data_IF_867366084122
#
_entry.id   IF_867366084122
#
_cell.length_a   1.000
_cell.length_b   1.000
_cell.length_c   1.000
_cell.angle_alpha   90.00
_cell.angle_beta   90.00
_cell.angle_gamma   90.00
#
_symmetry.space_group_name_H-M   'P 1'
#
loop_
_entity.id
_entity.type
_entity.pdbx_description
1 polymer ?
#
# COMPACT_ATOMS: atom_id res chain seq x y z
N UNK A 1 18.78 24.64 14.30
CA UNK A 1 19.69 24.79 14.15
C UNK A 1 20.48 23.56 14.09
N UNK A 2 20.02 22.28 14.72
CA UNK A 2 20.04 20.80 14.97
C UNK A 2 19.79 20.29 14.07
N UNK A 3 18.53 20.31 13.96
CA UNK A 3 17.85 19.84 12.70
C UNK A 3 18.75 19.82 11.35
N UNK A 4 19.28 20.71 10.80
CA UNK A 4 20.17 21.00 9.44
C UNK A 4 21.37 20.45 9.62
N UNK A 5 22.11 20.14 10.58
CA UNK A 5 23.50 19.48 11.06
C UNK A 5 22.98 17.75 10.50
N UNK A 6 21.70 17.21 11.01
CA UNK A 6 21.74 16.10 10.76
C UNK A 6 20.91 15.68 9.48
N UNK A 7 21.12 16.86 8.48
CA UNK A 7 20.62 16.26 7.30
C UNK A 7 22.04 15.83 6.18
N UNK A 8 23.09 16.42 6.80
CA UNK A 8 24.56 16.44 5.78
C UNK A 8 24.27 14.10 5.74
N UNK A 9 23.86 13.61 6.57
CA UNK A 9 24.13 12.29 7.32
C UNK A 9 22.92 11.26 6.78
N UNK A 10 21.58 11.95 6.05
CA UNK A 10 20.50 10.75 6.10
C UNK A 10 20.10 11.50 4.45
N UNK A 11 20.04 10.02 3.58
CA UNK A 11 19.42 9.98 2.44
C UNK A 11 18.05 10.30 2.89
N UNK A 12 17.75 11.14 1.65
CA UNK A 12 16.21 11.53 0.98
C UNK A 12 15.39 9.98 0.43
N UNK A 13 14.20 10.35 0.78
CA UNK A 13 13.40 9.12 0.86
C UNK A 13 12.27 9.42 -0.08
N UNK A 14 11.71 8.68 -0.75
CA UNK A 14 10.63 8.76 -1.28
C UNK A 14 9.62 7.34 -0.87
N UNK A 15 8.52 7.27 -0.57
CA UNK A 15 7.56 6.27 -0.19
C UNK A 15 6.15 6.41 -0.77
N UNK A 16 5.84 5.45 -1.60
CA UNK A 16 4.78 4.97 -1.80
C UNK A 16 4.36 3.78 -0.81
N UNK A 17 3.09 4.81 -0.15
CA UNK A 17 2.19 3.95 0.64
C UNK A 17 0.85 3.58 0.51
N UNK A 18 0.75 2.42 -0.15
CA UNK A 18 -0.10 1.73 -1.41
C UNK A 18 -0.73 0.76 0.08
N UNK A 19 -2.64 0.91 -0.71
CA UNK A 19 -3.66 0.24 0.21
C UNK A 19 -2.72 -1.57 0.80
N UNK A 20 -1.84 -2.07 -0.59
CA UNK A 20 -1.79 -3.10 -0.35
C UNK A 20 0.14 -3.49 -0.37
N UNK A 21 0.90 -2.48 -0.65
CA UNK A 21 2.32 -2.56 -0.58
C UNK A 21 2.95 -0.91 0.25
N UNK A 22 3.88 -1.14 0.46
CA UNK A 22 4.82 -0.19 0.71
C UNK A 22 6.08 -0.39 0.26
N UNK A 23 6.41 1.03 -0.59
CA UNK A 23 7.50 1.08 -1.35
C UNK A 23 8.38 1.91 -1.00
N UNK A 24 9.62 1.85 -0.36
CA UNK A 24 10.00 2.95 -0.02
C UNK A 24 11.91 3.07 -1.25
N UNK A 25 11.91 4.35 -1.84
CA UNK A 25 12.90 4.45 -2.46
C UNK A 25 14.35 5.26 -2.21
N UNK A 26 15.47 5.41 -2.55
CA UNK A 26 16.46 6.20 -2.11
C UNK A 26 17.36 6.94 -2.93
N UNK A 27 17.06 8.12 -3.17
CA UNK A 27 18.11 8.78 -4.32
C UNK A 27 19.19 8.23 -4.32
N UNK A 28 19.87 7.55 -5.16
CA UNK A 28 20.74 7.01 -5.64
C UNK A 28 21.24 5.43 -5.16
N UNK A 29 20.04 4.59 -4.85
CA UNK A 29 20.19 3.16 -4.28
C UNK A 29 19.13 2.67 -5.30
N UNK A 30 17.78 3.26 -5.80
CA UNK A 30 16.79 2.56 -6.15
C UNK A 30 15.71 2.33 -5.01
N UNK A 31 14.44 1.45 -5.73
CA UNK A 31 13.99 0.63 -4.30
C UNK A 31 14.43 0.58 -3.47
N UNK A 32 14.50 0.02 -2.31
CA UNK A 32 15.34 -0.64 -1.18
C UNK A 32 14.45 -1.27 -0.47
N UNK A 33 13.02 -1.00 -0.74
CA UNK A 33 12.20 -1.82 0.31
C UNK A 33 10.65 -1.94 -0.58
N UNK A 34 9.97 -2.91 -0.74
CA UNK A 34 9.03 -3.68 -1.05
C UNK A 34 8.41 -4.58 0.00
N UNK A 35 7.34 -3.81 0.88
CA UNK A 35 6.64 -4.96 1.81
C UNK A 35 5.17 -4.66 1.82
N UNK A 36 4.26 -5.78 2.51
CA UNK A 36 2.99 -5.94 2.45
C UNK A 36 2.66 -4.45 3.63
N UNK A 37 1.61 -3.72 2.71
CA UNK A 37 1.09 -2.80 4.00
C UNK A 37 0.33 -3.45 4.74
N UNK A 38 0.77 -4.20 5.72
CA UNK A 38 0.22 -5.24 6.51
C UNK A 38 0.71 -5.02 8.48
N UNK A 39 0.32 -4.77 9.57
CA UNK A 39 0.29 -5.19 10.79
C UNK A 39 0.10 -6.12 11.52
N UNK A 40 0.80 -6.77 12.29
CA UNK A 40 0.37 -7.66 13.23
C UNK A 40 0.41 -6.78 14.61
N UNK A 41 -0.76 -6.97 15.25
CA UNK A 41 -0.62 -6.17 16.71
C UNK A 41 -1.14 -7.71 17.76
N UNK A 42 -0.48 -7.72 18.56
CA UNK A 42 -0.87 -8.52 19.76
C UNK A 42 -1.12 -7.62 21.17
N UNK A 43 -2.78 -8.14 21.77
CA UNK A 43 -3.19 -7.65 22.41
C UNK A 43 -2.86 -7.88 23.83
N UNK A 44 -2.44 -7.92 24.78
CA UNK A 44 -2.19 -7.83 25.97
C UNK A 44 -3.18 -7.15 26.81
N UNK A 45 -3.97 -7.65 27.41
CA UNK A 45 -4.55 -6.78 28.06
C UNK A 45 -5.18 -5.55 27.68
N UNK A 46 -5.09 -4.53 28.27
CA UNK A 46 -5.51 -3.20 27.45
C UNK A 46 -4.39 -2.52 27.05
N UNK A 47 -3.13 -3.24 26.47
CA UNK A 47 -2.15 -2.83 25.51
C UNK A 47 -2.00 -3.22 24.42
N UNK A 48 -2.05 -2.33 23.53
CA UNK A 48 -1.48 -2.94 21.73
C UNK A 48 0.15 -2.93 21.36
N UNK A 49 0.86 -4.09 21.31
CA UNK A 49 1.92 -3.81 20.89
C UNK A 49 2.22 -4.25 19.14
N UNK A 50 3.10 -3.90 18.74
CA UNK A 50 3.36 -4.29 17.25
C UNK A 50 3.98 -5.83 17.26
N UNK A 51 3.55 -6.92 16.77
CA UNK A 51 4.00 -8.26 16.91
C UNK A 51 5.08 -8.06 15.52
N UNK A 52 4.24 -7.77 14.26
CA UNK A 52 5.37 -7.99 12.66
C UNK A 52 4.61 -7.06 11.81
N UNK A 53 5.42 -6.70 11.03
CA UNK A 53 5.19 -5.92 9.92
C UNK A 53 5.59 -6.25 8.71
N UNK A 54 4.49 -6.09 7.51
CA UNK A 54 5.39 -6.09 6.20
C UNK A 54 4.79 -7.51 5.78
N UNK A 55 5.52 -8.28 5.45
CA UNK A 55 5.48 -9.82 4.56
C UNK A 55 5.14 -10.85 5.64
N UNK A 56 6.25 -10.72 6.98
CA UNK A 56 5.61 -11.50 8.20
C UNK A 56 4.21 -11.14 9.12
N UNK A 57 3.65 -10.10 8.90
CA UNK A 57 2.73 -9.85 8.89
C UNK A 57 1.42 -10.08 8.22
N UNK A 58 1.31 -9.89 6.30
CA UNK A 58 0.95 -10.29 5.60
C UNK A 58 0.53 -11.99 5.87
N UNK A 59 1.58 -12.89 6.19
CA UNK A 59 1.31 -14.16 5.86
C UNK A 59 0.38 -14.80 8.03
N UNK A 60 0.09 -13.71 8.56
CA UNK A 60 -0.63 -14.26 9.48
C UNK A 60 -2.21 -13.73 9.67
N UNK A 61 -2.46 -12.97 8.33
CA UNK A 61 -4.26 -12.51 7.57
C UNK A 61 -4.69 -13.60 7.84
N UNK A 62 -6.04 -13.82 8.39
CA UNK A 62 -6.56 -14.74 8.34
C UNK A 62 -6.22 -16.53 9.25
N UNK A 63 -5.22 -15.70 9.83
CA UNK A 63 -4.32 -17.11 10.39
C UNK A 63 -4.05 -17.38 11.60
N UNK A 64 -4.04 -15.70 12.75
CA UNK A 64 -3.47 -15.29 13.83
C UNK A 64 -4.27 -16.31 14.99
N UNK A 65 -3.52 -16.21 15.92
CA UNK A 65 -4.31 -16.67 17.14
C UNK A 65 -5.37 -15.91 18.04
N UNK A 66 -6.14 -15.91 18.83
CA UNK A 66 -7.45 -14.96 19.54
C UNK A 66 -6.42 -13.85 20.05
N UNK A 67 -5.59 -13.23 20.64
CA UNK A 67 -4.69 -12.61 21.14
C UNK A 67 -3.56 -11.61 19.90
N UNK A 68 -3.76 -12.02 18.43
CA UNK A 68 -3.13 -11.10 17.49
C UNK A 68 -3.98 -10.99 16.02
N UNK A 69 -4.26 -9.56 15.69
CA UNK A 69 -4.76 -9.18 14.94
C UNK A 69 -3.73 -8.46 13.70
N UNK A 70 -4.14 -9.04 12.51
CA UNK A 70 -3.45 -8.82 11.08
C UNK A 70 -4.41 -7.44 10.57
N UNK A 71 -3.76 -6.46 9.96
CA UNK A 71 -4.44 -5.74 9.72
C UNK A 71 -3.76 -4.58 8.77
N UNK A 72 -4.54 -4.44 8.01
CA UNK A 72 -3.99 -3.42 7.18
C UNK A 72 -4.24 -2.38 6.90
N UNK A 73 -3.61 -1.07 7.81
CA UNK A 73 -3.94 0.24 8.40
C UNK A 73 -4.30 1.64 6.91
N UNK A 74 -4.21 0.77 5.90
CA UNK A 74 -4.16 2.01 5.00
C UNK A 74 -5.52 1.00 4.21
N UNK A 75 -6.55 1.40 3.73
CA UNK A 75 -7.38 1.14 3.29
C UNK A 75 -8.44 2.16 2.46
N UNK A 76 -8.81 1.63 0.94
CA UNK A 76 -9.59 2.23 -0.06
C UNK A 76 -8.30 4.17 -0.42
N UNK A 77 -7.24 4.01 -0.19
CA UNK A 77 -6.54 5.20 -0.67
C UNK A 77 -6.33 5.95 0.62
N UNK A 78 -7.29 5.85 1.95
CA UNK A 78 -6.95 6.35 2.79
C UNK A 78 -6.33 5.99 4.29
N UNK A 79 -5.59 6.60 4.99
CA UNK A 79 -5.55 6.12 6.71
C UNK A 79 -6.54 5.58 7.57
N UNK A 80 -6.93 4.14 7.74
CA UNK A 80 -7.53 3.76 8.73
C UNK A 80 -7.51 3.81 10.17
N UNK A 81 -5.79 3.83 10.39
CA UNK A 81 -5.74 3.68 11.95
C UNK A 81 -4.55 4.45 11.85
N UNK A 82 -4.46 5.63 12.48
CA UNK A 82 -3.04 6.63 12.13
C UNK A 82 -1.92 6.32 12.61
N UNK A 83 -2.20 5.60 14.48
CA UNK A 83 -1.63 5.06 15.21
C UNK A 83 -0.34 3.74 14.50
N UNK A 84 -1.25 2.92 13.77
CA UNK A 84 -0.75 1.34 13.38
C UNK A 84 0.11 2.06 12.32
N UNK A 85 -0.49 3.22 11.42
CA UNK A 85 0.13 3.39 9.97
C UNK A 85 1.55 4.42 10.71
N UNK A 86 1.68 4.82 11.49
CA UNK A 86 3.08 5.66 12.12
C UNK A 86 4.14 4.16 12.28
N UNK A 87 3.29 3.78 13.24
CA UNK A 87 4.28 2.55 13.56
C UNK A 87 4.58 1.58 12.71
N UNK A 88 3.89 1.23 11.38
CA UNK A 88 4.48 0.96 10.36
C UNK A 88 5.33 1.59 9.63
N UNK A 89 5.08 2.68 9.28
CA UNK A 89 6.44 3.87 8.61
C UNK A 89 7.46 3.56 9.76
N UNK A 90 7.42 3.80 10.80
CA UNK A 90 8.54 4.02 11.78
C UNK A 90 9.47 2.54 11.59
N UNK A 91 8.26 1.63 11.46
CA UNK A 91 9.76 0.12 11.40
C UNK A 91 9.68 0.13 10.02
N UNK A 92 9.64 0.70 8.60
CA UNK A 92 10.16 0.35 7.49
C UNK A 92 10.97 1.57 6.73
N UNK A 93 10.90 2.84 7.98
CA UNK A 93 11.86 3.89 7.47
C UNK A 93 13.40 3.31 8.81
N UNK A 94 13.30 2.75 9.83
CA UNK A 94 14.14 2.06 10.38
C UNK A 94 15.04 0.83 9.84
N UNK A 95 14.21 -0.05 9.02
CA UNK A 95 14.95 -1.09 8.25
C UNK A 95 15.72 -0.64 6.89
N UNK A 96 15.20 0.34 6.84
CA UNK A 96 16.19 1.00 5.61
C UNK A 96 17.38 1.83 5.96
N UNK A 97 17.63 2.40 7.59
CA UNK A 97 18.67 2.90 7.58
C UNK A 97 19.38 2.54 8.91
N UNK A 98 19.29 0.97 9.23
CA UNK A 98 20.06 0.03 10.10
C UNK A 98 21.39 0.16 9.93
N UNK A 99 22.13 0.89 8.72
CA UNK A 99 23.49 1.31 8.69
C UNK A 99 23.94 2.10 9.44
N UNK A 100 23.17 2.69 9.76
CA UNK A 100 23.41 4.17 10.71
C UNK A 100 23.64 4.29 12.20
N UNK A 101 24.64 4.44 12.96
CA UNK A 101 24.66 4.75 14.31
C UNK A 101 24.17 6.23 15.08
N UNK A 102 23.03 7.20 14.00
CA UNK A 102 22.52 7.83 14.71
C UNK A 102 21.28 8.08 13.46
N UNK A 103 19.95 8.30 14.76
CA UNK A 103 18.92 8.39 14.42
C UNK A 103 18.20 9.27 13.30
N UNK A 104 18.08 8.76 11.95
CA UNK A 104 17.95 9.58 10.84
C UNK A 104 16.78 10.44 10.81
N UNK A 105 16.79 11.45 10.12
CA UNK A 105 15.75 12.48 10.20
C UNK A 105 15.76 13.00 8.71
N UNK A 106 15.16 12.16 7.71
CA UNK A 106 15.02 12.34 6.64
C UNK A 106 14.14 13.40 5.87
N UNK A 107 14.33 13.72 4.88
CA UNK A 107 13.56 14.72 4.02
C UNK A 107 12.19 13.29 3.27
N UNK A 108 10.90 13.34 3.45
CA UNK A 108 10.33 12.63 2.77
C UNK A 108 9.62 12.95 1.71
N UNK A 109 9.12 12.45 0.50
CA UNK A 109 8.45 12.46 -0.71
C UNK A 109 7.24 11.60 -0.40
N UNK A 110 5.69 11.52 -0.17
CA UNK A 110 4.98 10.57 -0.20
C UNK A 110 4.20 10.74 -1.35
N UNK A 111 3.59 9.62 -2.02
CA UNK A 111 2.65 9.62 -3.11
C UNK A 111 0.58 9.62 -1.99
N UNK A 112 0.42 10.41 -2.56
CA UNK A 112 -1.09 10.52 -1.87
C UNK A 112 -2.08 10.77 -3.41
N UNK A 113 -3.41 9.73 -3.49
CA UNK A 113 -4.44 10.14 -3.99
C UNK A 113 -4.71 11.33 -4.48
N UNK A 114 -5.28 11.42 -5.79
CA UNK A 114 -5.15 12.92 -6.26
C UNK A 114 -6.69 13.54 -5.49
N UNK A 115 -7.83 12.60 -5.22
CA UNK A 115 -8.36 12.96 -4.73
C UNK A 115 -9.02 12.63 -3.06
N UNK A 116 -7.60 13.00 -2.36
CA UNK A 116 -7.57 12.79 -1.20
C UNK A 116 -8.13 14.05 -0.24
N UNK A 117 -9.00 13.93 0.30
CA UNK A 117 -9.01 15.29 1.61
C UNK A 117 -7.95 15.87 2.47
N UNK A 118 -7.82 17.51 2.52
CA UNK A 118 -7.14 18.07 3.49
C UNK A 118 -6.97 16.77 5.01
N UNK A 119 -7.53 16.43 5.29
CA UNK A 119 -7.69 15.92 6.81
C UNK A 119 -6.77 14.35 6.14
N UNK A 120 -7.10 13.57 4.94
CA UNK A 120 -6.27 12.52 4.55
C UNK A 120 -4.62 12.97 4.33
N UNK A 121 -4.50 14.08 3.67
CA UNK A 121 -3.08 14.36 3.02
C UNK A 121 -2.31 14.87 4.93
N UNK A 122 -2.99 16.05 5.78
CA UNK A 122 -2.36 15.98 6.25
C UNK A 122 -2.17 14.92 7.56
N UNK A 123 -3.15 13.84 8.05
CA UNK A 123 -2.73 12.81 8.02
C UNK A 123 -1.65 11.87 7.69
N UNK A 124 -1.29 11.64 6.67
CA UNK A 124 -0.08 11.23 5.99
C UNK A 124 1.25 11.71 6.30
N UNK A 125 1.17 13.25 6.82
CA UNK A 125 2.10 14.04 6.72
C UNK A 125 2.18 13.60 7.82
N UNK A 126 1.76 14.18 8.84
CA UNK A 126 1.71 14.01 10.37
C UNK A 126 2.26 12.18 10.71
N UNK A 127 1.69 11.49 9.99
CA UNK A 127 2.50 10.16 9.83
C UNK A 127 3.95 9.52 9.94
N UNK A 128 4.45 10.28 8.54
CA UNK A 128 5.68 10.53 7.97
C UNK A 128 6.42 11.58 8.83
N UNK A 129 6.00 12.25 9.43
CA UNK A 129 6.41 12.93 10.69
C UNK A 129 6.81 12.66 11.97
N UNK A 130 6.34 11.69 12.29
CA UNK A 130 6.00 10.90 13.51
C UNK A 130 6.81 9.90 13.34
N UNK A 131 6.94 9.39 12.14
CA UNK A 131 8.01 8.39 11.91
C UNK A 131 9.44 8.85 11.61
N UNK A 132 9.84 9.97 12.26
CA UNK A 132 11.38 10.93 11.99
C UNK A 132 11.35 11.51 11.01
N UNK A 133 10.67 11.73 9.73
CA UNK A 133 11.16 12.88 8.88
C UNK A 133 11.04 13.94 9.36
N UNK A 134 11.93 14.80 8.99
CA UNK A 134 12.29 16.24 9.04
C UNK A 134 10.75 17.19 8.67
N UNK A 135 11.09 16.76 7.51
CA UNK A 135 10.35 17.39 6.36
C UNK A 135 9.51 16.47 5.33
N UNK A 136 7.91 16.87 5.09
CA UNK A 136 7.23 16.30 4.30
C UNK A 136 6.42 16.79 2.98
N UNK A 137 7.11 15.87 1.93
CA UNK A 137 6.32 16.76 0.97
C UNK A 137 5.26 15.53 -0.10
N UNK A 138 4.39 16.12 -0.25
CA UNK A 138 3.26 15.15 -0.83
C UNK A 138 3.18 15.31 -2.67
N UNK A 139 3.46 14.22 -3.21
CA UNK A 139 2.74 13.76 -4.41
C UNK A 139 1.88 13.42 -4.85
N UNK A 140 1.14 13.95 -6.08
CA UNK A 140 0.04 13.25 -6.56
C UNK A 140 0.00 11.83 -7.26
N UNK A 141 -0.24 10.61 -6.94
CA UNK A 141 -0.09 9.29 -6.92
C UNK A 141 -0.11 9.01 -8.48
N UNK A 142 -1.54 9.80 -9.60
CA UNK A 142 -1.23 9.41 -11.11
C UNK A 142 -0.21 10.22 -11.20
N UNK A 143 0.37 11.55 -10.97
CA UNK A 143 1.58 12.09 -11.24
C UNK A 143 2.88 11.36 -11.09
N UNK A 144 3.19 10.48 -10.10
CA UNK A 144 3.92 9.54 -9.63
C UNK A 144 4.32 8.61 -10.69
N UNK A 145 2.62 8.04 -10.54
CA UNK A 145 2.96 6.56 -11.72
C UNK A 145 3.06 7.07 -13.16
N UNK A 146 2.88 8.28 -14.17
CA UNK A 146 3.02 8.58 -15.12
C UNK A 146 4.19 9.15 -15.46
N UNK A 147 5.09 9.94 -13.95
CA UNK A 147 6.38 9.47 -14.33
C UNK A 147 7.13 8.63 -14.34
N UNK A 148 7.00 7.25 -13.69
CA UNK A 148 7.56 6.32 -13.16
C UNK A 148 7.00 5.46 -14.66
N UNK A 149 5.76 5.45 -15.27
CA UNK A 149 5.34 5.18 -16.54
C UNK A 149 6.43 5.48 -17.90
N UNK A 150 7.25 6.67 -17.67
CA UNK A 150 7.64 7.34 -18.93
C UNK A 150 7.18 8.08 -19.43
N UNK A 151 5.76 8.84 -19.30
CA UNK A 151 4.86 10.19 -19.96
C UNK A 151 5.62 10.85 -20.07
N UNK A 152 5.40 11.32 -21.13
CA UNK A 152 6.08 13.04 -21.48
C UNK A 152 5.18 13.97 -20.60
N UNK A 153 5.06 14.13 -18.98
CA UNK A 153 4.05 14.64 -18.41
C UNK A 153 4.19 16.50 -18.51
N UNK A 154 5.52 16.48 -18.81
CA UNK A 154 6.07 18.29 -19.45
C UNK A 154 5.66 18.73 -20.09
N UNK A 155 5.26 18.06 -21.15
CA UNK A 155 5.24 18.19 -22.94
C UNK A 155 3.66 19.01 -22.82
N UNK A 156 3.22 20.03 -23.78
CA UNK A 156 2.01 20.47 -24.16
C UNK A 156 1.20 19.25 -25.15
N UNK A 157 0.75 18.43 -24.37
CA UNK A 157 -0.13 17.44 -24.77
C UNK A 157 -0.37 16.77 -23.69
N UNK A 158 -1.86 15.84 -23.91
CA UNK A 158 -2.29 15.22 -22.64
C UNK A 158 -1.84 13.90 -22.87
N UNK A 159 -1.11 13.44 -21.79
CA UNK A 159 -0.65 12.04 -21.14
C UNK A 159 -2.10 11.38 -20.02
N UNK A 160 -2.53 10.19 -20.51
CA UNK A 160 -3.44 9.52 -19.75
C UNK A 160 -3.00 8.74 -18.96
N UNK A 161 -2.96 8.14 -17.70
CA UNK A 161 -2.84 7.26 -16.68
C UNK A 161 -4.16 6.94 -16.03
N UNK A 162 -3.73 5.36 -16.02
CA UNK A 162 -4.53 4.34 -15.24
C UNK A 162 -3.72 3.76 -14.14
N UNK A 163 -3.80 4.06 -13.19
CA UNK A 163 -3.41 2.99 -11.90
C UNK A 163 -4.13 2.26 -10.91
N UNK A 164 -4.23 0.70 -11.40
CA UNK A 164 -5.17 0.15 -10.89
C UNK A 164 -4.02 -0.43 -9.62
N UNK A 165 -4.55 -0.18 -8.40
CA UNK A 165 -4.10 -0.20 -7.09
C UNK A 165 -4.59 -1.42 -6.37
N UNK A 166 -4.32 -1.56 -5.18
CA UNK A 166 -5.35 -2.81 -4.06
C UNK A 166 -6.51 -2.13 -3.54
N UNK A 167 -6.87 -1.28 -3.43
CA UNK A 167 -7.88 -0.28 -2.83
C UNK A 167 -9.02 0.52 -3.72
N UNK A 168 -8.28 0.80 -4.71
CA UNK A 168 -8.61 2.04 -5.63
C UNK A 168 -8.05 1.83 -6.89
N UNK A 169 -8.80 2.20 -8.14
CA UNK A 169 -8.14 2.51 -9.50
C UNK A 169 -8.00 4.57 -9.96
N UNK A 170 -7.19 4.95 -9.74
CA UNK A 170 -6.69 6.26 -10.19
C UNK A 170 -6.54 6.63 -11.40
N UNK A 171 -7.01 7.73 -12.19
CA UNK A 171 -7.45 8.08 -13.82
C UNK A 171 -6.63 9.24 -13.69
N UNK A 172 -5.83 10.01 -14.23
CA UNK A 172 -5.64 11.17 -14.35
C UNK A 172 -5.38 11.02 -16.06
N UNK A 173 -5.64 12.54 -16.87
CA UNK A 173 -5.23 13.28 -17.60
C UNK A 173 -4.11 14.42 -17.30
N UNK A 174 -2.74 14.45 -17.83
CA UNK A 174 -2.08 15.36 -17.27
C UNK A 174 -1.40 15.67 -18.26
N UNK A 175 -1.30 16.83 -17.93
CA UNK A 175 -0.11 18.18 -19.38
C UNK A 175 0.69 19.28 -18.85
N UNK A 176 1.33 19.34 -19.13
CA UNK A 176 2.33 20.74 -18.45
C UNK A 176 2.62 20.48 -17.25
N UNK A 177 3.16 19.73 -16.69
CA UNK A 177 3.27 19.42 -14.73
C UNK A 177 2.02 19.15 -14.39
N UNK A 178 1.02 19.41 -14.83
CA UNK A 178 -0.48 19.39 -14.49
C UNK A 178 -1.43 18.62 -14.37
N UNK A 179 -2.11 18.24 -13.22
CA UNK A 179 -3.39 17.05 -13.47
C UNK A 179 -4.29 17.91 -14.01
N UNK A 180 -4.70 17.56 -15.35
CA UNK A 180 -5.80 18.88 -16.17
C UNK A 180 -7.01 17.61 -15.59
N UNK A 181 -6.98 16.58 -15.76
CA UNK A 181 -8.45 15.88 -15.30
C UNK A 181 -8.10 14.66 -13.98
N UNK A 182 -8.86 14.42 -13.02
CA UNK A 182 -8.62 13.17 -12.24
C UNK A 182 -10.03 12.23 -11.40
N UNK A 183 -9.66 11.05 -11.39
CA UNK A 183 -10.62 10.60 -11.13
C UNK A 183 -10.22 9.50 -9.84
N UNK A 184 -11.00 9.17 -8.61
CA UNK A 184 -10.65 8.06 -7.93
C UNK A 184 -11.54 6.77 -7.80
N UNK A 185 -11.76 6.28 -7.93
CA UNK A 185 -12.76 4.92 -7.47
C UNK A 185 -12.33 3.93 -6.88
N UNK A 186 -13.42 3.40 -5.85
CA UNK A 186 -12.81 2.44 -4.60
C UNK A 186 -13.15 0.95 -5.29
N UNK A 187 -12.34 0.78 -6.65
CA UNK A 187 -12.01 -0.23 -6.85
C UNK A 187 -10.96 -0.62 -7.53
N UNK A 188 -10.15 -1.87 -7.21
CA UNK A 188 -9.03 -2.27 -7.37
C UNK A 188 -9.07 -3.98 -7.45
N UNK A 189 -7.80 -4.57 -6.99
CA UNK A 189 -7.62 -5.76 -6.46
C UNK A 189 -8.27 -6.06 -4.98
N UNK A 190 -8.83 -5.52 -4.61
CA UNK A 190 -9.18 -5.98 -3.37
C UNK A 190 -11.12 -6.71 -3.59
N UNK A 191 -11.33 -5.55 -4.56
CA UNK A 191 -12.62 -5.80 -5.36
C UNK A 191 -12.82 -6.93 -6.16
N UNK A 192 -11.36 -7.31 -6.75
CA UNK A 192 -11.59 -8.16 -7.43
C UNK A 192 -11.64 -9.75 -6.63
N UNK A 193 -10.84 -9.37 -5.37
CA UNK A 193 -11.00 -10.83 -4.65
C UNK A 193 -12.38 -11.10 -4.34
N UNK A 194 -12.65 -9.96 -3.69
CA UNK A 194 -14.31 -9.94 -3.25
C UNK A 194 -14.81 -10.49 -4.28
N UNK A 195 -14.88 -10.20 -5.54
CA UNK A 195 -15.70 -11.34 -6.41
C UNK A 195 -15.19 -12.85 -6.51
N UNK A 196 -14.11 -12.54 -6.67
CA UNK A 196 -13.69 -14.18 -6.77
C UNK A 196 -14.44 -14.99 -5.59
N UNK A 197 -14.05 -14.54 -4.36
CA UNK A 197 -14.77 -15.10 -3.22
C UNK A 197 -16.17 -15.35 -3.23
N UNK A 198 -16.48 -14.64 -3.96
CA UNK A 198 -18.36 -14.77 -4.05
C UNK A 198 -19.10 -15.60 -5.06
N UNK A 199 -17.80 -15.52 -6.61
CA UNK A 199 -18.07 -16.59 -7.09
C UNK A 199 -18.23 -18.07 -6.63
N UNK A 200 -16.67 -18.61 -5.49
CA UNK A 200 -16.59 -19.52 -5.21
C UNK A 200 -17.43 -19.91 -4.67
N UNK A 201 -18.34 -19.36 -3.54
CA UNK A 201 -18.84 -19.48 -2.40
C UNK A 201 -20.11 -19.89 -3.27
N UNK A 202 -20.99 -19.27 -4.37
CA UNK A 202 -21.95 -19.14 -4.91
C UNK A 202 -21.90 -20.57 -5.87
N UNK A 203 -20.92 -21.05 -6.72
CA UNK A 203 -21.00 -22.00 -7.34
C UNK A 203 -20.11 -23.20 -6.93
N UNK A 204 -19.53 -23.48 -5.91
CA UNK A 204 -18.94 -24.41 -5.50
C UNK A 204 -19.44 -24.49 -3.79
N UNK A 205 -20.18 -23.78 -3.09
CA UNK A 205 -20.47 -23.36 -1.46
C UNK A 205 -19.22 -23.63 -0.76
N UNK A 206 -17.98 -23.34 -1.12
CA UNK A 206 -17.11 -23.77 -0.28
C UNK A 206 -16.79 -22.05 -0.22
N UNK A 207 -16.09 -21.82 1.30
CA UNK A 207 -15.82 -20.43 1.38
C UNK A 207 -14.04 -20.43 1.30
N UNK A 208 -13.42 -19.47 0.59
CA UNK A 208 -11.87 -19.25 1.22
C UNK A 208 -11.54 -17.66 1.58
N UNK A 209 -9.88 -17.88 1.99
CA UNK A 209 -9.85 -16.11 2.42
C UNK A 209 -9.23 -15.90 1.59
N UNK A 210 -8.93 -14.49 1.34
CA UNK A 210 -8.70 -13.07 0.69
C UNK A 210 -7.16 -13.56 0.33
N UNK A 211 -6.22 -14.46 0.78
CA UNK A 211 -5.25 -14.74 0.47
C UNK A 211 -5.30 -16.13 -0.78
N UNK A 212 -6.11 -16.52 -0.68
CA UNK A 212 -6.61 -18.01 -1.97
C UNK A 212 -7.29 -17.65 -3.07
N UNK A 213 -7.95 -16.14 -2.65
CA UNK A 213 -8.91 -15.11 -3.63
C UNK A 213 -7.89 -14.39 -4.32
N UNK A 214 -6.77 -13.85 -4.01
CA UNK A 214 -5.60 -13.12 -4.00
C UNK A 214 -4.71 -14.32 -5.08
N UNK A 215 -4.30 -15.53 -4.71
CA UNK A 215 -3.86 -16.56 -5.85
C UNK A 215 -4.47 -16.45 -6.86
N UNK A 216 -5.83 -16.85 -6.97
CA UNK A 216 -6.82 -17.45 -8.00
C UNK A 216 -6.25 -16.31 -8.53
N UNK A 217 -6.52 -14.70 -8.45
CA UNK A 217 -6.14 -13.72 -8.76
C UNK A 217 -5.40 -13.75 -10.14
N UNK A 218 -4.22 -13.92 -9.59
CA UNK A 218 -2.96 -13.94 -9.96
C UNK A 218 -2.43 -15.08 -11.16
N UNK A 219 -2.65 -16.41 -11.08
CA UNK A 219 -2.60 -17.57 -11.47
C UNK A 219 -3.70 -17.77 -12.78
N UNK A 220 -4.69 -17.47 -12.10
CA UNK A 220 -5.73 -17.83 -13.66
C UNK A 220 -6.76 -16.20 -14.38
N UNK A 221 -6.64 -15.56 -13.35
CA UNK A 221 -7.66 -14.42 -13.44
C UNK A 221 -6.80 -13.41 -14.56
N UNK A 222 -8.10 -13.58 -15.41
CA UNK A 222 -8.32 -12.73 -17.20
C UNK A 222 -9.15 -11.40 -17.28
N UNK A 223 -9.15 -10.56 -17.58
CA UNK A 223 -10.04 -9.50 -18.10
C UNK A 223 -10.31 -9.62 -19.31
N UNK A 224 -9.83 -10.31 -20.25
CA UNK A 224 -10.22 -10.28 -21.87
C UNK A 224 -10.49 -11.44 -22.31
N UNK A 225 -11.73 -12.37 -22.58
CA UNK A 225 -11.78 -13.57 -23.42
C UNK A 225 -10.86 -14.11 -24.71
N UNK A 226 -10.34 -15.08 -24.90
CA UNK A 226 -9.56 -15.51 -25.80
C UNK A 226 -7.91 -15.96 -25.23
N UNK A 227 -7.61 -15.91 -23.56
CA UNK A 227 -6.19 -16.03 -23.29
C UNK A 227 -5.88 -17.89 -23.05
N UNK A 228 -5.17 -18.40 -22.95
CA UNK A 228 -4.52 -19.67 -22.82
C UNK A 228 -6.03 -20.15 -21.05
N UNK A 229 -6.52 -20.99 -21.40
CA UNK A 229 -8.11 -21.80 -20.49
C UNK A 229 -6.50 -22.38 -19.24
N UNK A 230 -6.76 -21.90 -18.08
CA UNK A 230 -5.92 -21.96 -17.07
C UNK A 230 -6.36 -22.42 -15.72
N UNK A 231 -6.56 -23.54 -15.06
CA UNK A 231 -7.05 -24.08 -14.47
C UNK A 231 -5.74 -24.04 -12.55
N UNK A 232 -6.93 -23.50 -11.48
CA UNK A 232 -5.88 -24.04 -9.88
C UNK A 232 -7.04 -25.02 -9.66
N UNK A 233 -6.16 -25.76 -8.24
CA UNK A 233 -6.50 -26.28 -7.43
C UNK A 233 -6.16 -25.26 -5.93
N UNK A 234 -7.36 -25.12 -5.27
CA UNK A 234 -7.88 -24.24 -4.24
C UNK A 234 -8.39 -25.00 -3.25
N UNK A 235 -7.96 -24.42 -1.76
CA UNK A 235 -8.98 -25.27 -0.27
C UNK A 235 -9.68 -24.14 -0.07
N UNK A 236 -11.07 -24.69 0.83
CA UNK A 236 -11.72 -23.60 1.12
C UNK A 236 -12.79 -24.51 1.85
N UNK A 237 -13.47 -24.23 3.05
CA UNK A 237 -14.34 -24.32 4.46
C UNK A 237 -15.85 -24.44 3.23
N UNK A 238 -16.26 -25.81 3.32
CA UNK A 238 -17.90 -26.18 3.10
C UNK A 238 -18.85 -25.52 3.79
N UNK A 239 -19.70 -25.05 3.41
CA UNK A 239 -20.56 -24.08 4.06
C UNK A 239 -21.48 -24.98 4.32
N UNK A 240 -21.97 -26.52 3.96
CA UNK A 240 -22.99 -27.11 4.40
C UNK A 240 -22.24 -28.43 5.45
N UNK A 241 -21.04 -28.45 5.55
CA UNK A 241 -20.35 -29.36 6.46
C UNK A 241 -19.69 -29.20 7.51
N UNK A 242 -19.41 -27.69 7.44
CA UNK A 242 -18.46 -26.71 8.32
C UNK A 242 -17.00 -27.28 8.56
N UNK A 243 -16.43 -28.29 7.34
CA UNK A 243 -15.38 -28.95 7.63
C UNK A 243 -14.52 -28.06 6.30
#
# INVERSE_FOLDING_TARGET
MFKRLRGLFSSDLSIDLGTANTLIYVRGRGIVLDEPSVVAIRQSGNMRSVASVGADAKRMLGRTPGNITAIRPMKDGVIADFTVTEQMLQHFIRKVHQSTFLTPSPRVLVCVPCMSTQVERRAIRESAEGAGAREVFLIEEPMAAAIGAGLPVEEAQGSMVVDIGGGTTEIAIISLNGVVYSESIRVGGDRFDEAITAYVRRHYGSLIGEATAERIKEEIGCAYPGGELREIDVRGRNLAEGV
#
